data_IF_872333597937
#
_entry.id   IF_872333597937
#
_cell.length_a   1.000
_cell.length_b   1.000
_cell.length_c   1.000
_cell.angle_alpha   90.00
_cell.angle_beta   90.00
_cell.angle_gamma   90.00
#
_symmetry.space_group_name_H-M   'P 1'
#
loop_
_entity.id
_entity.type
_entity.pdbx_description
1 polymer ?
#
# COMPACT_ATOMS: atom_id res chain seq x y z
N UNK A 1 -33.15 17.10 13.39
CA UNK A 1 -31.86 16.46 14.87
C UNK A 1 -30.78 16.49 13.76
N UNK A 2 -29.76 17.43 13.81
CA UNK A 2 -28.44 17.92 13.27
C UNK A 2 -27.84 16.43 13.69
N UNK A 3 -27.70 15.54 12.72
CA UNK A 3 -26.45 14.47 12.59
C UNK A 3 -25.41 14.87 13.22
N UNK A 4 -24.85 14.40 14.64
CA UNK A 4 -23.24 14.91 15.46
C UNK A 4 -22.97 14.58 14.38
N UNK A 5 -21.87 15.42 14.13
CA UNK A 5 -20.65 15.67 13.12
C UNK A 5 -19.72 14.38 13.64
N UNK A 6 -19.38 13.28 12.68
CA UNK A 6 -18.82 12.13 12.61
C UNK A 6 -17.23 12.61 12.72
N UNK A 7 -16.73 11.91 13.24
CA UNK A 7 -15.36 12.85 13.98
C UNK A 7 -14.43 12.04 12.75
N UNK A 8 -13.71 13.27 12.74
CA UNK A 8 -12.41 13.15 11.34
C UNK A 8 -10.93 14.10 12.17
N UNK A 9 -10.07 13.27 11.49
CA UNK A 9 -9.04 13.54 12.50
C UNK A 9 -8.56 13.31 13.50
N UNK A 10 -8.64 11.85 13.61
CA UNK A 10 -9.03 11.07 15.48
C UNK A 10 -8.29 10.02 15.31
N UNK A 11 -8.18 9.40 16.86
CA UNK A 11 -7.63 8.20 16.61
C UNK A 11 -8.67 7.44 17.84
N UNK A 12 -9.23 6.55 17.20
CA UNK A 12 -10.53 6.09 18.36
C UNK A 12 -9.97 4.82 19.02
N UNK A 13 -10.88 4.10 19.89
CA UNK A 13 -10.42 2.95 20.58
C UNK A 13 -10.11 1.71 19.62
N UNK A 14 -11.56 1.60 19.27
CA UNK A 14 -11.77 0.31 18.35
C UNK A 14 -13.13 0.66 17.49
N UNK A 15 -12.57 -0.06 16.38
CA UNK A 15 -13.73 0.18 15.34
C UNK A 15 -13.81 -1.02 14.56
N UNK A 16 -14.77 -1.47 13.02
CA UNK A 16 -14.69 -2.55 12.28
C UNK A 16 -13.98 -2.29 11.28
N UNK A 17 -13.37 -1.35 10.84
CA UNK A 17 -12.46 -1.06 10.17
C UNK A 17 -12.50 0.45 9.70
N UNK A 18 -10.95 1.14 9.66
CA UNK A 18 -11.22 2.76 9.37
C UNK A 18 -11.27 3.14 8.12
N UNK A 19 -10.81 1.89 7.18
CA UNK A 19 -11.51 2.31 5.67
C UNK A 19 -13.12 2.74 5.62
N UNK A 20 -13.87 1.51 6.28
CA UNK A 20 -15.26 2.04 6.42
C UNK A 20 -15.73 3.40 6.63
N UNK A 21 -15.03 3.60 7.98
CA UNK A 21 -15.40 5.38 8.06
C UNK A 21 -14.81 6.17 7.59
N UNK A 22 -13.55 5.82 6.77
CA UNK A 22 -12.70 7.10 6.10
C UNK A 22 -14.23 6.98 4.24
N UNK A 23 -14.48 6.02 3.85
CA UNK A 23 -15.86 5.86 3.12
C UNK A 23 -16.80 6.62 3.56
N UNK A 24 -17.58 6.62 4.68
CA UNK A 24 -18.49 7.48 4.89
C UNK A 24 -18.05 9.07 5.13
N UNK A 25 -16.96 9.30 5.89
CA UNK A 25 -16.05 10.41 5.88
C UNK A 25 -16.12 11.18 4.18
N UNK A 26 -15.46 11.14 3.11
CA UNK A 26 -15.50 10.89 2.06
C UNK A 26 -16.95 10.85 1.03
N UNK A 27 -17.83 10.13 1.14
CA UNK A 27 -19.14 10.06 1.06
C UNK A 27 -19.55 11.83 1.46
N UNK A 28 -19.39 11.98 2.40
CA UNK A 28 -19.90 13.04 3.07
C UNK A 28 -18.96 14.53 3.03
N UNK A 29 -18.51 14.64 2.12
CA UNK A 29 -17.76 15.09 1.54
C UNK A 29 -16.34 15.86 2.03
N UNK A 30 -15.57 15.05 2.73
CA UNK A 30 -14.53 15.01 3.45
C UNK A 30 -13.45 16.07 2.72
N UNK A 31 -12.62 16.95 3.08
CA UNK A 31 -11.50 17.55 2.28
C UNK A 31 -10.62 16.49 1.95
N UNK A 32 -9.83 16.29 0.94
CA UNK A 32 -8.24 16.03 0.73
C UNK A 32 -7.14 15.75 1.94
N UNK A 33 -6.67 14.65 2.17
CA UNK A 33 -5.80 14.43 3.36
C UNK A 33 -6.88 14.28 4.98
N UNK A 34 -8.17 14.00 4.97
CA UNK A 34 -9.05 13.82 5.83
C UNK A 34 -8.59 12.52 6.31
N UNK A 35 -8.60 12.52 8.00
CA UNK A 35 -8.22 10.96 8.14
C UNK A 35 -8.76 10.58 9.41
N UNK A 36 -8.49 8.95 9.51
CA UNK A 36 -9.48 8.50 10.94
C UNK A 36 -8.04 7.58 11.28
N UNK A 37 -7.95 6.76 11.97
CA UNK A 37 -7.40 6.29 12.84
C UNK A 37 -7.52 5.33 14.14
N UNK A 38 -7.25 4.22 14.40
CA UNK A 38 -8.16 3.37 15.18
C UNK A 38 -6.77 2.76 15.79
N UNK A 39 -6.96 2.24 17.29
CA UNK A 39 -6.13 1.60 18.32
C UNK A 39 -6.34 0.29 17.94
N UNK A 40 -7.47 -0.49 17.86
CA UNK A 40 -7.66 -1.69 17.57
C UNK A 40 -8.91 -1.80 16.07
N UNK A 41 -8.80 -2.73 15.31
CA UNK A 41 -9.85 -2.75 14.16
C UNK A 41 -10.85 -4.34 14.58
N UNK A 42 -11.72 -4.56 14.33
CA UNK A 42 -12.71 -6.18 14.61
C UNK A 42 -12.75 -6.76 13.39
N UNK A 43 -12.92 -5.77 11.74
CA UNK A 43 -12.90 -5.92 10.81
C UNK A 43 -11.75 -5.64 9.74
N UNK A 44 -10.02 -5.67 10.11
CA UNK A 44 -8.96 -4.96 9.50
C UNK A 44 -9.24 -6.22 7.86
N UNK A 45 -9.39 -5.55 6.99
CA UNK A 45 -9.37 -6.21 5.86
C UNK A 45 -7.71 -5.73 4.84
N UNK A 46 -7.30 -6.55 3.99
CA UNK A 46 -6.38 -6.39 3.01
C UNK A 46 -6.94 -7.05 1.86
N UNK A 47 -6.46 -6.40 0.25
CA UNK A 47 -6.41 -6.92 -0.48
C UNK A 47 -6.90 -8.57 -1.03
N UNK A 48 -8.01 -9.09 -1.71
CA UNK A 48 -8.58 -10.31 -1.88
C UNK A 48 -9.24 -10.67 -0.69
N UNK A 49 -10.06 -9.54 -0.22
CA UNK A 49 -10.27 -10.65 1.41
C UNK A 49 -9.57 -10.95 2.61
N UNK A 50 -8.04 -11.21 2.16
CA UNK A 50 -7.95 -11.28 3.35
C UNK A 50 -7.88 -10.30 4.58
N UNK A 51 -7.36 -10.86 5.71
CA UNK A 51 -7.74 -10.73 7.15
C UNK A 51 -6.68 -9.49 7.57
N UNK A 52 -6.57 -8.27 7.97
CA UNK A 52 -5.66 -7.62 8.68
C UNK A 52 -5.69 -8.05 10.32
N UNK A 53 -4.96 -8.33 10.83
CA UNK A 53 -4.40 -8.81 12.04
C UNK A 53 -4.00 -7.40 13.06
N UNK A 54 -5.04 -7.02 13.87
CA UNK A 54 -4.78 -5.66 14.36
C UNK A 54 -3.88 -5.63 15.96
N UNK A 55 -2.84 -5.67 15.97
CA UNK A 55 -2.53 -5.48 17.09
C UNK A 55 -2.34 -4.61 17.89
N UNK A 56 -2.07 -4.28 19.21
CA UNK A 56 -2.56 -2.68 20.12
C UNK A 56 -0.92 -2.15 19.73
N UNK A 57 -0.53 -1.30 19.22
CA UNK A 57 0.80 -0.37 19.00
C UNK A 57 0.71 -0.15 17.66
N UNK A 58 -0.08 -1.08 17.04
CA UNK A 58 0.29 -0.74 15.09
C UNK A 58 -0.31 0.57 14.57
N UNK A 59 -0.11 0.75 13.83
CA UNK A 59 -0.59 1.81 12.55
C UNK A 59 -1.98 0.90 12.11
N UNK A 60 -3.46 1.53 12.40
CA UNK A 60 -4.44 1.24 11.50
C UNK A 60 -4.58 2.72 10.99
N UNK A 61 -4.90 2.88 9.52
CA UNK A 61 -5.03 4.75 9.31
C UNK A 61 -5.69 4.63 7.74
N UNK A 62 -6.60 5.58 8.07
CA UNK A 62 -7.65 5.68 6.48
C UNK A 62 -7.34 6.54 6.36
N UNK A 63 -7.36 7.34 5.11
CA UNK A 63 -7.05 8.56 4.31
C UNK A 63 -8.14 8.74 3.40
N UNK A 64 -8.73 10.11 3.20
CA UNK A 64 -9.42 10.27 2.46
C UNK A 64 -8.56 11.24 1.32
N UNK A 65 -8.32 10.44 -0.21
CA UNK A 65 -7.73 11.84 -0.84
C UNK A 65 -8.60 11.51 -2.17
N UNK A 66 -8.60 13.08 -2.72
CA UNK A 66 -8.77 13.27 -3.80
C UNK A 66 -7.95 13.57 -4.82
N UNK A 67 -7.26 12.85 -6.02
CA UNK A 67 -6.84 12.83 -7.00
C UNK A 67 -7.21 13.80 -7.86
N UNK A 68 -6.45 15.07 -8.30
CA UNK A 68 -6.79 15.70 -9.16
C UNK A 68 -6.43 14.86 -10.97
N UNK A 69 -7.40 15.54 -11.76
CA UNK A 69 -7.85 14.84 -13.09
C UNK A 69 -6.12 13.95 -13.84
N UNK A 70 -5.65 14.80 -13.58
CA UNK A 70 -3.66 14.32 -14.21
C UNK A 70 -3.00 13.65 -13.50
N UNK A 71 -3.67 13.17 -12.29
CA UNK A 71 -2.98 12.09 -11.41
C UNK A 71 -3.40 10.61 -11.70
N UNK A 72 -2.66 9.54 -12.45
CA UNK A 72 -2.82 8.53 -12.57
C UNK A 72 -3.29 7.77 -11.32
N UNK A 73 -4.95 7.57 -11.22
CA UNK A 73 -5.56 6.61 -10.24
C UNK A 73 -4.74 5.45 -9.65
N UNK A 74 -4.38 4.38 -10.77
CA UNK A 74 -3.55 3.37 -10.61
C UNK A 74 -2.00 3.70 -10.07
N UNK A 75 -1.76 4.62 -9.85
CA UNK A 75 -0.91 5.19 -8.70
C UNK A 75 -0.54 5.56 -7.62
N UNK A 76 -2.07 5.50 -7.21
CA UNK A 76 -2.59 6.27 -5.80
C UNK A 76 -1.59 5.19 -4.56
N UNK A 77 -2.46 3.78 -4.77
CA UNK A 77 -1.77 3.09 -4.04
C UNK A 77 -0.10 2.89 -3.94
N UNK A 78 0.87 2.77 -4.71
CA UNK A 78 2.25 3.06 -5.31
C UNK A 78 3.02 4.47 -4.77
N UNK A 79 2.20 5.24 -5.04
CA UNK A 79 2.25 7.14 -3.96
C UNK A 79 2.42 6.92 -2.65
N UNK A 80 1.46 6.24 -2.26
CA UNK A 80 0.89 5.76 -0.87
C UNK A 80 1.35 4.93 0.24
N UNK A 81 2.01 3.58 -0.16
CA UNK A 81 3.01 2.87 -0.55
C UNK A 81 4.71 3.72 -0.09
N UNK A 82 4.42 4.73 -1.45
CA UNK A 82 6.19 5.07 -1.10
C UNK A 82 6.22 6.28 0.03
N UNK A 83 5.01 6.60 0.44
CA UNK A 83 5.05 7.84 1.65
C UNK A 83 5.16 6.94 3.01
N UNK A 84 4.78 5.67 3.07
CA UNK A 84 5.03 4.64 4.13
C UNK A 84 6.49 4.37 4.16
N UNK A 85 7.02 4.21 3.13
CA UNK A 85 8.32 3.73 2.97
C UNK A 85 8.76 4.96 3.63
N UNK A 86 8.86 6.31 2.95
CA UNK A 86 10.39 7.57 3.30
C UNK A 86 9.40 7.40 4.63
N UNK A 87 8.40 7.53 5.33
CA UNK A 87 8.46 7.60 6.65
C UNK A 87 9.08 6.58 7.41
N UNK A 88 9.06 5.47 7.67
CA UNK A 88 9.53 4.58 7.82
C UNK A 88 11.34 4.44 7.91
N UNK A 89 11.58 4.51 6.47
CA UNK A 89 12.96 4.85 6.50
C UNK A 89 13.93 5.79 7.21
N UNK A 90 13.15 7.05 7.57
CA UNK A 90 13.36 8.37 8.50
C UNK A 90 13.76 8.03 9.82
N UNK A 91 12.33 7.25 10.25
CA UNK A 91 12.88 6.37 11.85
C UNK A 91 13.23 5.23 12.02
N UNK A 92 13.55 4.53 11.19
CA UNK A 92 14.49 3.35 11.13
C UNK A 92 15.51 2.99 9.70
N UNK A 93 16.70 4.43 10.17
CA UNK A 93 17.82 4.25 8.93
C UNK A 93 18.67 2.92 8.71
N UNK A 94 18.55 2.13 9.44
CA UNK A 94 19.40 1.09 9.63
C UNK A 94 18.72 -0.08 9.35
N UNK A 95 17.41 0.02 9.10
CA UNK A 95 16.56 -1.02 8.26
C UNK A 95 16.36 -1.13 6.74
N UNK A 96 16.95 -2.12 6.47
CA UNK A 96 17.16 -2.69 5.08
C UNK A 96 15.49 -2.86 4.63
N UNK A 97 14.91 -1.64 4.31
CA UNK A 97 13.64 -1.40 3.96
C UNK A 97 13.38 -1.32 2.47
N UNK A 98 12.38 -2.17 2.12
CA UNK A 98 11.70 -2.21 0.55
C UNK A 98 10.58 -2.15 0.54
N UNK A 99 10.17 -2.04 -0.94
CA UNK A 99 8.77 -2.16 -1.23
C UNK A 99 8.32 -3.30 -1.96
N UNK A 100 7.79 -4.21 -1.82
CA UNK A 100 7.43 -5.58 -2.68
C UNK A 100 6.06 -4.51 -3.59
N UNK A 101 5.96 -4.91 -4.56
CA UNK A 101 5.06 -4.22 -5.69
C UNK A 101 3.70 -5.50 -5.47
N UNK A 102 2.62 -4.43 -5.49
CA UNK A 102 2.20 -3.03 -5.55
C UNK A 102 2.46 -2.66 -4.52
N UNK A 103 2.16 -2.69 -3.22
CA UNK A 103 1.79 -1.63 -2.23
C UNK A 103 1.92 -2.77 -0.75
N UNK A 104 3.22 -3.69 -0.86
CA UNK A 104 3.45 -3.69 0.81
C UNK A 104 5.45 -3.51 0.84
N UNK A 105 5.11 -2.58 2.66
CA UNK A 105 6.07 -2.42 2.87
C UNK A 105 6.89 -3.42 3.50
N UNK A 106 8.33 -3.82 3.24
CA UNK A 106 8.91 -4.77 4.09
C UNK A 106 10.43 -4.74 4.72
N UNK A 107 11.12 -5.64 5.10
CA UNK A 107 12.55 -5.56 5.10
C UNK A 107 12.98 -6.80 4.78
N UNK A 108 14.09 -6.72 4.24
CA UNK A 108 14.72 -7.74 3.14
C UNK A 108 15.51 -8.28 4.29
N UNK A 109 15.59 -9.46 4.70
CA UNK A 109 16.10 -10.57 5.22
C UNK A 109 17.19 -11.44 4.50
N UNK A 110 18.23 -11.90 4.89
CA UNK A 110 19.32 -12.61 4.31
C UNK A 110 19.05 -14.02 4.15
N UNK A 111 18.18 -14.26 5.10
CA UNK A 111 17.14 -15.51 5.41
C UNK A 111 16.62 -16.30 4.88
N UNK A 112 15.00 -15.17 5.40
CA UNK A 112 13.69 -15.01 5.03
C UNK A 112 13.56 -14.44 3.75
N UNK A 113 14.71 -13.56 3.16
CA UNK A 113 13.92 -12.53 2.25
C UNK A 113 13.04 -11.79 2.82
N UNK A 114 11.98 -11.80 1.76
CA UNK A 114 10.93 -10.65 2.47
C UNK A 114 10.42 -10.93 3.67
N UNK A 115 10.34 -9.97 4.19
CA UNK A 115 9.16 -10.05 5.48
C UNK A 115 8.09 -9.08 5.32
N UNK A 116 7.14 -9.15 5.57
CA UNK A 116 6.09 -7.92 5.58
C UNK A 116 5.82 -7.05 6.83
N UNK A 117 6.46 -5.99 6.63
CA UNK A 117 6.11 -4.88 7.80
C UNK A 117 4.67 -4.33 7.49
N UNK A 118 3.88 -3.97 6.36
CA UNK A 118 2.58 -3.00 6.46
C UNK A 118 2.08 -3.44 4.95
N UNK A 119 0.98 -3.05 4.97
CA UNK A 119 0.24 -3.00 3.48
C UNK A 119 -0.78 -1.88 3.06
N UNK A 120 -0.90 -1.47 2.63
CA UNK A 120 -1.33 -0.30 1.49
C UNK A 120 -2.96 -1.36 1.02
N UNK A 121 -4.39 -0.47 1.17
CA UNK A 121 -5.64 -1.03 0.91
C UNK A 121 -6.15 0.50 0.10
N UNK A 122 -6.22 0.68 -1.01
CA UNK A 122 -7.11 2.18 -1.81
C UNK A 122 -7.99 1.19 -2.32
N UNK A 123 -8.67 1.95 -2.11
CA UNK A 123 -10.39 1.90 -2.84
C UNK A 123 -10.97 3.01 -3.28
N UNK A 124 -11.27 2.70 -4.49
CA UNK A 124 -12.32 4.08 -5.16
C UNK A 124 -13.53 3.79 -5.25
N UNK A 125 -13.63 5.29 -4.86
CA UNK A 125 -15.68 5.49 -4.46
C UNK A 125 -16.20 6.53 -5.51
N UNK A 126 -16.89 6.19 -5.69
CA UNK A 126 -18.12 7.17 -7.09
C UNK A 126 -18.78 7.64 -5.89
N UNK A 127 -19.51 9.14 -5.60
CA UNK A 127 -20.21 9.37 -5.07
C UNK A 127 -20.79 10.76 -5.17
N UNK A 128 -22.63 10.77 -4.80
CA UNK A 128 -22.65 12.22 -5.57
C UNK A 128 -21.89 13.28 -5.35
N UNK A 129 -20.98 13.57 -3.90
CA UNK A 129 -19.98 14.57 -3.47
C UNK A 129 -18.72 14.45 -4.52
N UNK A 130 -18.92 13.59 -5.70
CA UNK A 130 -17.62 13.04 -6.47
C UNK A 130 -16.69 12.07 -6.36
N UNK A 131 -16.04 11.68 -6.56
CA UNK A 131 -14.84 10.81 -7.15
C UNK A 131 -13.68 10.67 -5.74
N UNK A 132 -13.91 10.04 -5.39
CA UNK A 132 -12.10 9.88 -4.19
C UNK A 132 -11.56 8.76 -4.37
N UNK A 133 -10.60 8.38 -3.49
CA UNK A 133 -9.97 7.18 -2.70
C UNK A 133 -9.63 7.12 -1.17
N UNK A 134 -10.21 5.93 -0.76
CA UNK A 134 -9.85 5.54 0.90
C UNK A 134 -8.31 4.90 0.65
N UNK A 135 -7.37 5.77 1.24
CA UNK A 135 -6.24 4.94 1.42
C UNK A 135 -6.09 4.05 2.93
N UNK A 136 -6.61 2.91 2.99
CA UNK A 136 -6.30 1.89 4.02
C UNK A 136 -4.84 1.88 4.24
N UNK A 137 -3.94 1.63 5.61
CA UNK A 137 -2.65 1.70 5.84
C UNK A 137 -2.81 1.15 6.70
N UNK A 138 -1.87 0.07 6.80
CA UNK A 138 -1.66 -1.25 7.61
C UNK A 138 -0.65 -0.97 8.44
N UNK A 139 0.61 -0.56 9.38
CA UNK A 139 1.68 -0.77 9.38
C UNK A 139 2.22 -1.53 10.61
N UNK A 140 3.30 -2.74 11.24
CA UNK A 140 3.38 -2.81 12.29
C UNK A 140 4.40 -2.08 12.77
N UNK A 141 4.22 -0.97 13.39
CA UNK A 141 5.09 0.06 14.03
C UNK A 141 5.77 -0.75 15.76
N UNK A 142 5.05 -1.44 16.43
CA UNK A 142 5.53 -2.23 17.55
C UNK A 142 5.39 -4.04 17.53
N UNK A 143 4.61 -4.22 17.37
CA UNK A 143 4.39 -5.89 16.84
C UNK A 143 4.27 -6.73 15.78
N UNK A 144 5.03 -7.65 15.26
CA UNK A 144 4.99 -8.25 13.86
C UNK A 144 3.63 -9.58 14.43
N UNK A 145 2.75 -9.34 13.25
CA UNK A 145 1.34 -10.63 13.55
C UNK A 145 2.25 -11.76 13.42
N UNK A 146 1.71 -12.93 14.01
CA UNK A 146 2.34 -13.99 12.83
C UNK A 146 1.12 -14.52 12.39
N UNK A 147 1.55 -14.83 10.99
CA UNK A 147 0.74 -14.96 9.84
C UNK A 147 1.01 -16.50 8.68
N UNK A 148 1.14 -16.55 7.73
CA UNK A 148 1.28 -17.98 6.66
C UNK A 148 2.36 -17.09 6.09
N UNK A 149 2.78 -15.98 6.40
CA UNK A 149 4.24 -15.51 5.56
C UNK A 149 4.92 -14.73 6.31
N UNK A 150 6.65 -14.74 6.34
CA UNK A 150 7.12 -14.24 7.25
C UNK A 150 6.65 -12.56 7.53
N UNK A 151 6.77 -12.07 9.30
CA UNK A 151 6.33 -10.64 9.34
C UNK A 151 7.38 -10.29 9.98
N UNK A 152 7.38 -9.00 9.96
CA UNK A 152 8.43 -7.69 10.90
C UNK A 152 7.08 -6.49 11.43
N UNK A 153 8.11 -6.15 12.34
CA UNK A 153 7.60 -4.58 12.95
C UNK A 153 8.85 -3.77 12.71
N UNK A 154 8.42 -2.46 12.69
CA UNK A 154 9.36 -1.28 12.85
C UNK A 154 10.20 -1.54 13.83
N UNK A 155 9.59 -1.33 15.25
CA UNK A 155 10.17 -1.01 16.75
C UNK A 155 9.84 0.44 17.01
N UNK A 156 9.06 1.11 16.59
CA UNK A 156 8.93 2.38 16.33
C UNK A 156 7.47 2.46 17.31
N UNK A 157 7.24 3.59 17.60
CA UNK A 157 6.26 4.61 18.35
C UNK A 157 5.45 4.65 17.12
N UNK A 158 3.74 4.38 17.36
CA UNK A 158 3.16 4.99 16.29
C UNK A 158 3.00 5.91 16.66
N UNK A 159 2.86 6.41 17.99
CA UNK A 159 2.08 8.16 18.25
C UNK A 159 3.49 8.75 17.32
N UNK A 160 4.70 8.58 17.41
CA UNK A 160 5.22 9.20 16.31
C UNK A 160 5.64 8.87 14.91
N UNK A 161 5.23 7.72 14.76
CA UNK A 161 4.91 7.46 13.16
C UNK A 161 3.38 7.83 12.02
N UNK A 162 2.36 8.15 13.38
CA UNK A 162 1.03 8.79 12.38
C UNK A 162 1.50 10.03 12.27
N UNK A 163 1.71 11.05 12.74
CA UNK A 163 1.72 12.51 12.56
C UNK A 163 3.08 12.92 11.59
N UNK A 164 4.09 12.11 11.64
CA UNK A 164 5.29 12.08 10.52
C UNK A 164 4.79 11.55 9.01
N UNK A 165 3.85 10.55 8.92
CA UNK A 165 3.12 9.44 7.77
C UNK A 165 2.27 11.34 7.25
N UNK A 166 1.21 11.26 8.54
CA UNK A 166 0.30 12.62 7.94
C UNK A 166 0.07 13.96 7.13
N UNK A 167 1.87 14.12 7.33
CA UNK A 167 2.53 15.25 6.93
C UNK A 167 2.78 14.98 5.02
N UNK A 168 2.78 13.73 4.85
CA UNK A 168 3.24 13.40 3.74
C UNK A 168 2.08 13.59 2.77
N UNK A 169 0.71 13.69 3.42
CA UNK A 169 -0.31 14.02 2.53
C UNK A 169 -0.75 15.38 1.59
N UNK A 170 -0.66 16.20 2.33
CA UNK A 170 -1.00 17.63 1.35
C UNK A 170 -0.46 17.41 -0.20
N UNK A 171 1.14 17.16 0.10
CA UNK A 171 1.83 17.05 -1.06
C UNK A 171 1.86 16.03 -1.96
N UNK A 172 1.31 15.06 -1.52
CA UNK A 172 1.55 13.42 -1.94
C UNK A 172 1.09 13.18 -3.95
N UNK A 173 -0.27 14.16 -3.38
CA UNK A 173 -0.63 13.86 -5.59
C UNK A 173 -0.41 14.87 -6.23
N UNK A 174 0.43 16.00 -5.31
CA UNK A 174 1.27 17.26 -6.01
C UNK A 174 2.42 16.90 -6.98
N UNK A 175 3.36 15.61 -6.39
CA UNK A 175 4.25 15.25 -7.04
C UNK A 175 4.52 14.55 -8.40
N UNK A 176 5.39 14.67 -9.32
CA UNK A 176 5.35 14.46 -10.98
C UNK A 176 5.76 12.86 -10.50
N UNK A 177 4.67 12.11 -11.78
CA UNK A 177 4.62 10.75 -11.18
C UNK A 177 5.94 10.16 -11.72
N UNK A 178 6.81 11.21 -12.50
CA UNK A 178 8.19 10.45 -12.98
C UNK A 178 9.19 10.63 -11.74
N UNK A 179 9.00 11.23 -10.72
CA UNK A 179 9.50 11.87 -9.37
C UNK A 179 9.13 10.23 -8.73
N UNK A 180 7.42 9.93 -8.88
CA UNK A 180 7.43 8.73 -7.73
C UNK A 180 7.50 7.64 -8.14
N UNK A 181 7.53 7.37 -9.67
CA UNK A 181 8.15 6.73 -10.32
C UNK A 181 9.61 6.26 -9.84
N UNK A 182 10.34 7.13 -10.25
CA UNK A 182 11.87 6.81 -9.81
C UNK A 182 12.29 6.40 -8.31
N UNK A 183 11.54 7.52 -7.41
CA UNK A 183 11.71 6.92 -6.08
C UNK A 183 11.28 5.91 -5.43
N UNK A 184 9.75 5.33 -6.25
CA UNK A 184 9.25 4.02 -6.15
C UNK A 184 10.43 2.79 -6.42
N UNK A 185 10.84 2.87 -7.59
CA UNK A 185 11.69 1.99 -8.40
C UNK A 185 12.91 2.11 -7.49
N UNK A 186 13.60 2.98 -6.74
CA UNK A 186 14.80 2.72 -6.02
C UNK A 186 14.72 1.86 -4.55
N UNK A 187 12.93 2.64 -4.12
CA UNK A 187 12.56 2.08 -2.67
C UNK A 187 12.18 0.21 -3.00
N UNK A 188 12.21 0.10 -4.33
CA UNK A 188 11.53 -1.33 -4.52
C UNK A 188 12.21 -2.46 -4.22
N UNK A 189 11.59 -4.15 -3.57
CA UNK A 189 12.78 -5.25 -3.51
C UNK A 189 12.93 -5.75 -4.41
N UNK A 190 12.35 -5.10 -5.73
CA UNK A 190 13.15 -5.72 -7.34
C UNK A 190 14.01 -4.56 -8.06
N UNK A 191 15.10 -5.23 -8.94
CA UNK A 191 16.07 -4.57 -9.54
C UNK A 191 15.95 -5.04 -10.92
N UNK A 192 16.22 -3.99 -12.03
CA UNK A 192 15.97 -4.37 -13.08
C UNK A 192 16.79 -5.74 -13.52
N UNK A 193 16.52 -6.40 -13.99
CA UNK A 193 16.82 -8.43 -14.72
C UNK A 193 16.80 -9.21 -13.38
N UNK A 194 16.25 -8.92 -12.55
CA UNK A 194 15.95 -9.72 -11.28
C UNK A 194 14.62 -10.53 -11.88
N UNK A 195 14.98 -11.98 -11.96
CA UNK A 195 14.31 -13.01 -12.52
C UNK A 195 12.49 -13.39 -11.57
N UNK A 196 11.94 -12.89 -12.10
CA UNK A 196 10.37 -13.28 -11.81
C UNK A 196 9.17 -14.23 -12.23
N UNK A 197 8.63 -14.91 -11.19
CA UNK A 197 7.58 -15.56 -11.67
C UNK A 197 6.07 -15.02 -11.36
N UNK A 198 5.20 -15.19 -12.60
CA UNK A 198 3.71 -14.79 -11.96
C UNK A 198 2.96 -15.38 -13.06
N UNK A 199 1.63 -15.65 -11.96
CA UNK A 199 0.24 -16.31 -12.38
C UNK A 199 -0.78 -15.35 -12.96
N UNK A 200 -1.12 -15.48 -13.93
CA UNK A 200 -2.41 -14.94 -14.34
C UNK A 200 -3.29 -15.44 -14.05
N UNK A 201 -4.48 -14.45 -13.05
CA UNK A 201 -5.32 -14.71 -12.63
C UNK A 201 -6.35 -15.52 -13.40
N UNK A 202 -6.26 -15.07 -14.77
CA UNK A 202 -7.96 -14.93 -15.55
C UNK A 202 -7.17 -16.34 -16.59
N UNK A 203 -6.24 -17.48 -16.00
CA UNK A 203 -6.22 -19.05 -16.70
C UNK A 203 -6.69 -19.62 -15.59
N UNK A 204 -6.74 -20.82 -16.00
CA UNK A 204 -7.23 -22.04 -15.23
C UNK A 204 -6.22 -21.90 -14.48
N UNK A 205 -6.52 -22.63 -13.29
CA UNK A 205 -6.02 -22.82 -11.78
C UNK A 205 -4.38 -23.76 -12.12
N UNK A 206 -4.51 -24.48 -13.26
CA UNK A 206 -3.89 -25.55 -13.70
C UNK A 206 -2.81 -24.85 -15.09
N UNK A 207 -3.11 -23.81 -15.46
CA UNK A 207 -1.88 -23.33 -16.00
C UNK A 207 -0.61 -22.92 -15.56
N UNK A 208 0.79 -22.88 -16.27
CA UNK A 208 2.13 -22.64 -15.39
C UNK A 208 1.85 -21.67 -15.66
N UNK A 209 2.77 -21.33 -14.13
CA UNK A 209 3.49 -19.95 -14.06
C UNK A 209 4.18 -18.94 -15.10
N UNK A 210 3.84 -18.14 -15.93
CA UNK A 210 5.50 -17.33 -16.84
C UNK A 210 6.30 -17.19 -16.14
N UNK A 211 7.53 -16.84 -16.56
CA UNK A 211 8.66 -16.13 -16.18
C UNK A 211 9.66 -15.23 -17.19
N UNK A 212 10.21 -14.77 -16.77
CA UNK A 212 10.96 -13.68 -17.15
C UNK A 212 11.37 -12.89 -16.19
N UNK A 213 11.98 -11.56 -16.54
CA UNK A 213 13.00 -10.67 -15.90
C UNK A 213 11.99 -9.21 -15.68
N UNK A 214 12.01 -8.80 -14.64
CA UNK A 214 11.52 -7.70 -14.17
C UNK A 214 12.82 -6.24 -14.56
N UNK A 215 12.10 -5.34 -15.37
CA UNK A 215 12.15 -4.63 -16.25
C UNK A 215 11.98 -3.21 -15.42
N UNK A 216 11.01 -2.70 -15.04
CA UNK A 216 10.79 -1.20 -14.75
C UNK A 216 9.08 -1.29 -14.13
N UNK A 217 8.66 0.01 -13.77
CA UNK A 217 7.01 0.57 -13.69
C UNK A 217 7.01 1.15 -14.92
N UNK A 218 5.63 1.10 -15.15
CA UNK A 218 4.67 1.77 -16.82
C UNK A 218 3.92 3.07 -16.06
N UNK A 219 3.79 3.67 -17.12
CA UNK A 219 3.20 5.13 -17.06
C UNK A 219 1.68 5.06 -16.12
N UNK A 220 1.53 3.85 -15.82
CA UNK A 220 0.24 3.22 -14.99
C UNK A 220 0.45 2.47 -14.00
N UNK A 221 1.74 2.29 -13.20
CA UNK A 221 1.93 1.31 -12.15
C UNK A 221 2.33 -0.07 -12.15
N UNK A 222 2.11 -0.37 -13.59
CA UNK A 222 1.78 -1.44 -13.60
C UNK A 222 3.22 -2.11 -13.89
N UNK A 223 3.69 -3.43 -13.56
CA UNK A 223 5.01 -3.97 -13.74
C UNK A 223 4.97 -4.42 -15.44
N UNK A 224 6.21 -3.85 -15.36
CA UNK A 224 7.12 -4.59 -16.89
C UNK A 224 7.92 -5.28 -17.06
N UNK A 225 7.62 -6.34 -17.45
CA UNK A 225 8.52 -7.74 -17.54
C UNK A 225 8.74 -8.37 -19.04
N UNK A 226 10.02 -8.55 -18.93
CA UNK A 226 10.65 -9.48 -20.57
C UNK A 226 10.53 -11.00 -19.80
N UNK A 227 9.27 -11.24 -20.90
CA UNK A 227 8.92 -12.84 -20.38
C UNK A 227 10.25 -13.59 -21.25
N UNK A 228 10.23 -15.03 -20.54
CA UNK A 228 11.63 -15.90 -20.88
C UNK A 228 11.53 -16.31 -22.66
N UNK A 229 12.50 -16.10 -23.54
CA UNK A 229 12.43 -16.57 -24.89
C UNK A 229 12.09 -15.43 -25.67
N UNK A 230 11.12 -14.07 -24.84
CA UNK A 230 9.91 -13.52 -26.36
C UNK A 230 11.06 -11.99 -25.99
N UNK A 231 11.31 -11.28 -26.58
CA UNK A 231 12.20 -9.87 -26.94
C UNK A 231 10.95 -8.57 -26.70
N UNK A 232 9.68 -9.28 -26.14
CA UNK A 232 8.31 -8.46 -25.99
C UNK A 232 8.38 -7.92 -24.49
N UNK A 233 7.73 -6.49 -23.88
CA UNK A 233 8.33 -6.10 -22.83
C UNK A 233 6.30 -6.23 -22.46
N UNK A 234 5.87 -7.21 -21.55
CA UNK A 234 5.12 -7.49 -21.03
C UNK A 234 4.30 -6.93 -19.77
N UNK A 235 3.02 -5.74 -19.87
CA UNK A 235 2.83 -5.40 -18.77
C UNK A 235 1.43 -5.94 -17.97
N UNK A 236 2.06 -5.63 -16.75
CA UNK A 236 1.46 -6.65 -15.65
C UNK A 236 0.74 -6.06 -14.58
N UNK A 237 -0.58 -6.05 -14.85
CA UNK A 237 -1.71 -5.49 -13.39
C UNK A 237 -1.56 -6.12 -12.21
N UNK A 238 -1.60 -5.51 -11.24
CA UNK A 238 -1.98 -6.39 -9.76
C UNK A 238 -2.95 -7.43 -9.85
N UNK A 239 -4.34 -6.50 -10.07
CA UNK A 239 -5.40 -7.06 -10.24
C UNK A 239 -5.60 -8.42 -11.32
N UNK A 240 -4.68 -8.54 -12.06
CA UNK A 240 -4.76 -9.75 -13.00
C UNK A 240 -3.87 -10.52 -12.85
N UNK A 241 -2.64 -10.61 -11.62
CA UNK A 241 -1.74 -11.38 -11.76
C UNK A 241 -1.20 -11.89 -9.73
N UNK A 242 -0.88 -12.74 -9.83
CA UNK A 242 0.20 -13.10 -8.43
C UNK A 242 1.08 -13.11 -8.53
N UNK A 243 2.18 -12.12 -8.72
CA UNK A 243 3.45 -12.01 -8.21
C UNK A 243 4.39 -13.36 -7.44
N UNK A 244 5.43 -14.15 -8.24
CA UNK A 244 6.28 -14.42 -7.32
C UNK A 244 7.96 -14.01 -7.78
N UNK A 245 8.65 -14.23 -6.43
CA UNK A 245 10.22 -13.53 -6.72
C UNK A 245 10.87 -14.84 -6.83
N UNK A 246 11.52 -15.23 -7.81
CA UNK A 246 12.50 -16.76 -7.99
C UNK A 246 14.10 -15.78 -6.86
N UNK A 247 14.64 -16.71 -6.36
CA UNK A 247 15.61 -16.82 -5.27
C UNK A 247 16.88 -17.20 -6.43
#
# INVERSE_FOLDING_TARGET
>A
MTKAAFPRNAVLDEVGSTNDLARVMGEEGAPHGSWISAKRQTGGRGRMGREWRSNEGNLFLSVVLRPPREFPMTWVPLAVALAVHETAAALRPDADLVLKWPNDLGVRDRKLGFRKVGGILCEGVGSASGSFVVAGIGVNCAIAPETDQPTASLGVDVEKFRPALLEKFPGLLSRPIEEIRADYARASLLRRGDAIAWRDLRLDADAPDFTGEFENYGDHGELLAREEGSAEIKRLYSEEIKLRLKR
#
